data_IF_865906391740
#
_entry.id   IF_865906391740
#
_cell.length_a   1.000
_cell.length_b   1.000
_cell.length_c   1.000
_cell.angle_alpha   90.00
_cell.angle_beta   90.00
_cell.angle_gamma   90.00
#
_symmetry.space_group_name_H-M   'P 1'
#
loop_
_entity.id
_entity.type
_entity.pdbx_description
1 polymer ?
#
# COMPACT_ATOMS: atom_id res chain seq x y z
N UNK A 1 -22.70 3.04 -4.04
CA UNK A 1 -22.18 2.25 -5.27
C UNK A 1 -22.52 0.43 -4.51
N UNK A 2 -22.14 0.29 -3.92
CA UNK A 2 -22.73 -1.21 -3.43
C UNK A 2 -23.84 -1.97 -2.98
N UNK A 3 -24.45 -0.39 -2.71
CA UNK A 3 -25.95 -0.40 -2.07
C UNK A 3 -27.00 -0.35 -3.78
N UNK A 4 -26.52 -0.09 -4.43
CA UNK A 4 -27.06 0.19 -5.74
C UNK A 4 -27.11 -1.53 -6.70
N UNK A 5 -26.06 -1.90 -6.78
CA UNK A 5 -25.60 -3.22 -7.00
C UNK A 5 -26.77 -4.08 -6.78
N UNK A 6 -26.92 -4.15 -5.07
CA UNK A 6 -27.77 -5.26 -4.28
C UNK A 6 -29.33 -4.81 -4.88
N UNK A 7 -29.89 -3.22 -4.45
CA UNK A 7 -30.73 -2.65 -5.04
C UNK A 7 -31.37 -3.30 -6.51
N UNK A 8 -30.50 -3.60 -7.56
CA UNK A 8 -30.65 -3.99 -8.48
C UNK A 8 -30.42 -5.53 -8.82
N UNK A 9 -30.14 -6.22 -7.79
CA UNK A 9 -30.38 -7.45 -8.06
C UNK A 9 -28.76 -8.20 -8.39
N UNK A 10 -27.79 -7.17 -8.65
CA UNK A 10 -26.39 -7.86 -9.17
C UNK A 10 -25.50 -7.37 -8.19
N UNK A 11 -24.35 -8.12 -8.51
CA UNK A 11 -23.13 -8.76 -7.79
C UNK A 11 -22.20 -7.93 -7.52
N UNK A 12 -21.97 -7.22 -6.81
CA UNK A 12 -20.74 -6.03 -6.24
C UNK A 12 -19.26 -5.95 -7.09
N UNK A 13 -19.17 -5.09 -7.66
CA UNK A 13 -17.90 -5.46 -8.27
C UNK A 13 -16.38 -5.72 -7.50
N UNK A 14 -15.66 -6.53 -7.61
CA UNK A 14 -14.68 -7.50 -6.51
C UNK A 14 -13.27 -6.69 -7.69
N UNK A 15 -13.00 -5.73 -8.62
CA UNK A 15 -11.88 -5.34 -8.79
C UNK A 15 -11.04 -4.59 -7.39
N UNK A 16 -10.10 -4.38 -7.96
CA UNK A 16 -8.77 -3.50 -7.31
C UNK A 16 -9.72 -1.81 -7.26
N UNK A 17 -9.48 -1.27 -6.35
CA UNK A 17 -10.30 0.05 -6.26
C UNK A 17 -8.38 1.07 -5.70
N UNK A 18 -8.36 2.02 -6.92
CA UNK A 18 -7.96 3.12 -6.33
C UNK A 18 -8.42 4.36 -5.72
N UNK A 19 -8.17 4.79 -4.77
CA UNK A 19 -8.23 6.14 -3.71
C UNK A 19 -7.52 7.30 -3.68
N UNK A 20 -7.98 8.17 -5.19
CA UNK A 20 -7.18 9.30 -5.53
C UNK A 20 -7.16 10.21 -4.12
N UNK A 21 -7.71 10.32 -3.31
CA UNK A 21 -7.89 11.12 -2.19
C UNK A 21 -6.52 10.37 -0.96
N UNK A 22 -6.60 9.05 -0.91
CA UNK A 22 -5.42 8.56 -0.12
C UNK A 22 -3.82 8.45 -0.64
N UNK A 23 -4.01 8.65 -2.24
CA UNK A 23 -3.11 8.71 -2.85
C UNK A 23 -2.16 10.45 -2.58
N UNK A 24 -3.47 11.16 -2.32
CA UNK A 24 -3.12 12.51 -2.43
C UNK A 24 -2.78 13.02 -0.82
N UNK A 25 -3.20 12.29 -0.01
CA UNK A 25 -2.95 12.58 1.56
C UNK A 25 -1.65 12.09 1.72
N UNK A 26 -0.86 11.24 0.81
CA UNK A 26 0.25 11.16 1.42
C UNK A 26 1.54 11.54 0.19
N UNK A 27 0.88 12.25 -0.66
CA UNK A 27 1.88 12.63 -1.64
C UNK A 27 2.44 13.98 -1.36
N UNK A 28 0.66 14.63 -0.89
CA UNK A 28 1.09 16.15 -0.83
C UNK A 28 0.38 16.60 0.65
N UNK A 29 1.57 15.87 1.52
CA UNK A 29 1.00 15.99 3.04
C UNK A 29 1.11 17.74 3.48
N UNK A 30 1.47 18.33 3.34
CA UNK A 30 1.77 19.71 3.66
C UNK A 30 0.55 20.70 3.17
N UNK A 31 -0.25 20.52 1.91
CA UNK A 31 -1.52 21.23 1.56
C UNK A 31 -2.43 21.04 2.29
N UNK A 32 -3.13 22.03 2.45
CA UNK A 32 -3.93 22.01 4.02
C UNK A 32 -5.66 21.07 3.89
N UNK A 33 -5.87 21.04 2.29
CA UNK A 33 -7.19 20.46 2.02
C UNK A 33 -6.48 19.49 0.78
N UNK A 34 -7.27 18.44 0.65
CA UNK A 34 -7.08 16.82 -0.13
C UNK A 34 -8.15 17.20 -0.99
N UNK A 35 -9.12 17.92 -0.64
CA UNK A 35 -10.80 18.27 -1.60
C UNK A 35 -10.12 18.28 -3.03
N UNK A 36 -10.88 17.50 -4.26
CA UNK A 36 -10.73 17.99 -5.87
C UNK A 36 -10.55 18.88 -6.11
N UNK A 37 -11.12 20.53 -5.78
CA UNK A 37 -10.90 21.60 -5.81
C UNK A 37 -9.35 21.56 -5.80
N UNK A 38 -8.65 21.76 -4.07
CA UNK A 38 -7.33 22.15 -3.69
C UNK A 38 -6.73 21.03 -4.19
N UNK A 39 -6.55 19.65 -4.71
CA UNK A 39 -5.88 19.50 -5.33
C UNK A 39 -5.47 19.46 -6.55
N UNK A 40 -6.83 19.99 -7.23
CA UNK A 40 -7.06 19.96 -8.80
C UNK A 40 -6.34 21.78 -9.08
N UNK A 41 -6.07 22.86 -7.96
CA UNK A 41 -5.36 23.83 -7.87
C UNK A 41 -4.17 23.54 -7.48
N UNK A 42 -3.28 22.70 -6.63
CA UNK A 42 -2.02 22.84 -6.76
C UNK A 42 -1.53 22.06 -7.90
N UNK A 43 -2.26 21.19 -8.57
CA UNK A 43 -1.62 20.79 -9.51
C UNK A 43 -1.91 21.35 -10.79
N UNK A 44 -2.49 22.75 -10.99
CA UNK A 44 -2.77 23.36 -12.13
C UNK A 44 -3.46 22.72 -12.98
N UNK A 45 -4.97 22.36 -12.93
CA UNK A 45 -5.61 21.73 -13.64
C UNK A 45 -7.16 22.76 -13.39
N UNK A 46 -7.30 22.59 -14.76
CA UNK A 46 -8.43 23.16 -15.06
C UNK A 46 -9.63 22.66 -14.93
N UNK A 47 -10.64 22.63 -14.06
CA UNK A 47 -12.05 22.51 -13.97
C UNK A 47 -13.40 23.30 -13.74
N UNK A 48 -13.50 23.29 -15.56
CA UNK A 48 -14.54 24.62 -15.73
C UNK A 48 -16.15 24.50 -15.87
N UNK A 49 -15.89 23.38 -15.17
CA UNK A 49 -17.33 22.82 -14.65
C UNK A 49 -17.76 22.20 -13.81
N UNK A 50 -16.90 22.84 -12.69
CA UNK A 50 -17.28 22.05 -11.17
C UNK A 50 -18.41 21.41 -10.47
N UNK A 51 -18.57 20.10 -9.58
CA UNK A 51 -19.87 19.66 -9.18
C UNK A 51 -20.62 18.63 -10.42
N UNK A 52 -20.46 19.23 -11.84
CA UNK A 52 -20.69 18.22 -12.46
C UNK A 52 -19.96 16.62 -12.55
N UNK A 53 -20.75 15.87 -12.60
CA UNK A 53 -20.47 14.27 -12.32
C UNK A 53 -19.13 14.02 -13.40
N UNK A 54 -19.64 14.38 -14.59
CA UNK A 54 -18.27 14.03 -15.61
C UNK A 54 -17.48 14.90 -15.57
N UNK A 55 -17.39 15.92 -15.50
CA UNK A 55 -16.57 17.24 -15.28
C UNK A 55 -15.56 16.95 -14.34
N UNK A 56 -16.30 16.29 -12.66
CA UNK A 56 -15.15 15.68 -11.60
C UNK A 56 -14.81 14.43 -11.60
N UNK A 57 -15.00 13.92 -12.61
CA UNK A 57 -14.46 12.30 -12.83
C UNK A 57 -13.26 12.70 -13.90
N UNK A 58 -12.98 13.40 -14.71
CA UNK A 58 -12.13 13.87 -15.97
C UNK A 58 -11.46 14.22 -15.25
N UNK A 59 -11.61 15.23 -14.24
CA UNK A 59 -10.37 16.01 -13.58
C UNK A 59 -9.96 15.46 -12.63
N UNK A 60 -10.24 14.46 -12.29
CA UNK A 60 -10.39 13.52 -10.86
C UNK A 60 -8.89 12.15 -11.70
N UNK A 61 -9.34 11.95 -12.86
CA UNK A 61 -8.40 11.13 -13.84
C UNK A 61 -7.15 12.03 -14.11
N UNK A 62 -7.51 12.94 -15.18
CA UNK A 62 -5.98 13.93 -14.92
C UNK A 62 -5.43 14.06 -13.56
N UNK A 63 -6.27 14.40 -12.76
CA UNK A 63 -4.64 14.68 -11.36
C UNK A 63 -4.35 13.21 -10.79
N UNK A 64 -4.85 12.05 -11.14
CA UNK A 64 -4.45 10.52 -10.84
C UNK A 64 -3.71 10.49 -11.74
N UNK A 65 -3.35 10.70 -13.20
CA UNK A 65 -2.35 10.78 -13.85
C UNK A 65 -1.10 11.45 -13.51
N UNK A 66 -1.51 12.40 -13.22
CA UNK A 66 -0.17 12.97 -12.61
C UNK A 66 0.47 12.90 -11.34
N UNK A 67 -0.27 12.00 -10.56
CA UNK A 67 0.05 11.80 -9.15
C UNK A 67 0.87 10.46 -9.69
N UNK A 68 0.65 9.07 -10.10
CA UNK A 68 1.50 8.29 -10.82
C UNK A 68 2.52 8.84 -11.76
N UNK A 69 2.49 9.72 -12.57
CA UNK A 69 4.01 10.06 -13.02
C UNK A 69 4.81 10.72 -11.90
N UNK A 70 4.08 11.38 -11.28
CA UNK A 70 5.27 11.65 -9.70
C UNK A 70 5.58 11.08 -9.20
N UNK A 71 4.48 9.47 -8.58
CA UNK A 71 4.95 8.70 -7.41
C UNK A 71 5.76 7.57 -8.77
N UNK A 72 6.20 7.60 -9.70
CA UNK A 72 6.94 6.58 -10.57
C UNK A 72 8.64 7.72 -11.03
N UNK A 73 8.62 8.75 -10.54
CA UNK A 73 9.64 9.66 -10.92
C UNK A 73 10.12 9.19 -9.28
N UNK A 74 9.53 9.92 -8.12
CA UNK A 74 10.05 10.21 -7.20
C UNK A 74 10.01 8.92 -6.14
N UNK A 75 9.38 7.85 -6.52
CA UNK A 75 8.94 6.95 -5.37
C UNK A 75 9.34 4.98 -6.07
N UNK A 76 9.80 5.32 -7.41
CA UNK A 76 9.49 4.10 -8.48
C UNK A 76 8.53 3.14 -9.17
N UNK A 77 7.64 3.90 -8.38
CA UNK A 77 6.07 2.75 -8.13
C UNK A 77 5.63 2.88 -9.85
N UNK A 78 5.83 1.58 -10.36
CA UNK A 78 5.49 1.58 -11.94
C UNK A 78 4.50 0.21 -12.10
N UNK A 79 4.13 -0.14 -11.12
CA UNK A 79 3.04 -1.62 -11.18
C UNK A 79 1.16 -1.12 -10.17
N UNK A 80 0.56 -1.70 -10.86
CA UNK A 80 -0.79 -1.42 -10.12
C UNK A 80 -0.69 -1.90 -8.71
N UNK A 81 -0.03 -3.14 -8.20
CA UNK A 81 -0.05 -3.62 -6.97
C UNK A 81 0.84 -2.67 -6.10
N UNK A 82 2.06 -1.92 -6.53
CA UNK A 82 2.77 -1.07 -5.72
C UNK A 82 1.59 0.23 -5.58
N UNK A 83 1.22 0.81 -6.42
CA UNK A 83 0.32 1.48 -6.03
C UNK A 83 -0.77 1.54 -5.32
N UNK A 84 -1.47 0.26 -5.13
CA UNK A 84 -2.34 -0.23 -4.42
C UNK A 84 -2.22 -0.07 -3.19
N UNK A 85 -0.58 -0.71 -2.96
CA UNK A 85 0.21 -0.75 -1.48
C UNK A 85 0.41 0.26 -1.03
N UNK A 86 0.79 1.37 -1.82
CA UNK A 86 1.53 2.91 -1.70
C UNK A 86 0.13 3.86 -0.61
N UNK A 87 -1.26 3.52 -1.72
CA UNK A 87 -2.57 3.77 -1.01
C UNK A 87 -3.17 2.94 0.54
N UNK A 88 -2.86 2.13 0.27
CA UNK A 88 -2.87 1.04 1.28
C UNK A 88 -2.29 1.67 2.66
N UNK A 89 -1.15 1.77 2.66
CA UNK A 89 -0.26 1.72 3.64
C UNK A 89 -0.28 2.68 4.80
N UNK A 90 -1.50 2.66 5.18
CA UNK A 90 -2.10 3.74 6.11
C UNK A 90 -1.03 4.85 7.08
N UNK A 91 -1.19 5.73 7.41
CA UNK A 91 -0.39 6.46 7.89
C UNK A 91 -0.22 6.21 9.69
N UNK A 92 0.30 4.94 8.91
CA UNK A 92 0.67 3.86 10.49
C UNK A 92 2.29 3.93 10.94
N UNK A 93 2.23 5.44 11.48
CA UNK A 93 2.86 4.90 13.23
C UNK A 93 2.16 4.06 13.63
N UNK A 94 1.27 2.94 12.94
CA UNK A 94 1.15 2.05 13.82
C UNK A 94 2.20 0.92 14.51
N UNK A 95 2.97 0.84 15.48
CA UNK A 95 3.81 0.22 15.53
C UNK A 95 3.63 -0.89 15.18
N UNK A 96 4.26 -1.76 14.41
CA UNK A 96 5.03 -3.15 13.63
C UNK A 96 4.78 -4.25 14.31
N UNK A 97 3.66 -5.09 15.14
CA UNK A 97 3.35 -6.15 15.36
C UNK A 97 4.03 -7.29 15.46
N UNK A 98 5.35 -7.34 15.58
CA UNK A 98 6.40 -8.07 15.62
C UNK A 98 6.25 -8.88 16.71
N UNK A 99 6.61 -10.50 17.11
CA UNK A 99 6.09 -11.19 17.82
C UNK A 99 7.66 -10.70 18.89
N UNK A 100 7.41 -11.33 20.51
CA UNK A 100 8.89 -10.88 20.81
C UNK A 100 9.76 -11.42 20.17
N UNK A 101 9.78 -12.71 20.28
CA UNK A 101 10.79 -13.67 19.97
C UNK A 101 11.15 -13.57 18.47
N UNK A 102 10.37 -12.58 17.33
CA UNK A 102 11.02 -12.17 16.41
C UNK A 102 11.86 -10.73 16.15
N UNK A 103 11.56 -10.20 17.27
CA UNK A 103 11.78 -9.00 17.45
C UNK A 103 13.80 -8.44 17.47
N UNK A 104 14.33 -9.37 17.83
CA UNK A 104 15.82 -9.25 17.13
C UNK A 104 16.42 -9.31 16.03
N UNK A 105 15.39 -10.44 16.00
CA UNK A 105 16.20 -11.26 14.12
C UNK A 105 15.15 -9.99 13.20
N UNK A 106 14.56 -9.72 13.70
CA UNK A 106 14.14 -8.80 12.78
C UNK A 106 14.98 -6.94 13.06
N UNK A 107 15.54 -6.54 13.93
CA UNK A 107 15.72 -5.54 14.02
C UNK A 107 17.66 -5.74 14.08
N UNK A 108 18.15 -6.30 13.27
CA UNK A 108 19.36 -7.13 12.83
C UNK A 108 19.62 -7.28 10.91
N UNK A 109 18.35 -7.20 10.80
CA UNK A 109 18.05 -7.29 9.26
C UNK A 109 18.86 -6.26 7.98
N UNK A 110 19.91 -6.84 7.26
CA UNK A 110 20.32 -5.69 6.39
C UNK A 110 19.41 -5.08 5.16
N UNK A 111 19.37 -3.92 4.97
CA UNK A 111 18.85 -2.72 4.22
C UNK A 111 19.70 -3.47 2.43
N UNK A 112 19.43 -5.08 2.48
CA UNK A 112 20.32 -5.23 1.23
C UNK A 112 19.75 -6.30 0.85
N UNK A 113 20.09 -6.76 -0.82
CA UNK A 113 19.51 -7.93 -1.38
C UNK A 113 19.59 -9.23 -0.53
N UNK A 114 18.91 -10.24 -0.31
CA UNK A 114 19.35 -11.47 -0.20
C UNK A 114 18.09 -12.37 -0.31
N UNK A 115 18.09 -14.06 0.60
CA UNK A 115 17.28 -14.95 0.61
C UNK A 115 17.02 -14.58 1.94
N UNK A 116 15.65 -14.96 2.41
CA UNK A 116 15.56 -15.11 3.65
C UNK A 116 14.28 -16.40 4.21
N UNK A 117 14.22 -16.78 5.70
CA UNK A 117 13.44 -18.04 5.86
C UNK A 117 12.31 -17.83 7.20
N UNK A 118 11.50 -17.85 7.43
CA UNK A 118 10.72 -18.10 8.53
C UNK A 118 10.70 -19.46 8.82
N UNK A 119 11.18 -19.70 10.17
CA UNK A 119 11.43 -21.11 10.55
C UNK A 119 9.98 -21.42 11.71
N UNK A 120 9.65 -22.98 12.00
CA UNK A 120 8.84 -23.24 12.95
C UNK A 120 9.58 -22.83 14.53
N UNK A 121 8.56 -23.54 15.54
CA UNK A 121 9.31 -23.51 16.42
C UNK A 121 10.31 -25.20 16.66
N UNK A 122 10.17 -25.74 15.81
CA UNK A 122 11.22 -27.31 14.94
C UNK A 122 12.24 -27.03 14.81
N UNK A 123 12.74 -25.59 13.99
CA UNK A 123 13.32 -25.26 13.04
C UNK A 123 13.55 -25.86 11.84
N UNK A 124 11.87 -25.65 11.25
CA UNK A 124 11.57 -26.26 10.10
C UNK A 124 11.31 -24.94 9.59
N UNK A 125 11.62 -25.02 7.89
CA UNK A 125 11.50 -24.15 7.49
C UNK A 125 10.27 -23.78 6.53
N UNK A 126 9.56 -22.79 6.99
CA UNK A 126 7.47 -23.04 6.95
C UNK A 126 7.69 -21.85 5.75
N UNK A 127 8.53 -21.07 4.81
CA UNK A 127 8.47 -20.31 3.72
C UNK A 127 10.02 -20.01 3.70
N UNK A 128 10.27 -19.30 2.54
CA UNK A 128 11.39 -19.12 1.63
C UNK A 128 11.31 -17.96 0.84
N UNK A 129 12.00 -16.30 1.03
CA UNK A 129 11.63 -15.65 -0.23
C UNK A 129 13.18 -14.73 -0.67
N UNK A 130 12.82 -14.10 -1.82
CA UNK A 130 13.66 -13.23 -1.66
C UNK A 130 13.31 -11.92 -2.06
N UNK A 131 14.29 -11.00 -1.71
CA UNK A 131 14.40 -9.30 -1.55
C UNK A 131 15.43 -8.72 -1.92
N UNK A 132 15.13 -7.33 -2.51
CA UNK A 132 15.67 -6.28 -3.06
C UNK A 132 16.59 -5.46 -1.76
N UNK A 133 15.66 -5.74 -0.48
CA UNK A 133 16.26 -5.22 0.53
C UNK A 133 15.66 -5.75 1.52
N UNK A 134 15.87 -6.71 2.20
CA UNK A 134 15.28 -7.95 3.20
C UNK A 134 14.70 -7.00 4.64
N UNK A 135 15.37 -6.06 4.83
CA UNK A 135 14.78 -5.11 5.85
C UNK A 135 13.34 -4.72 5.59
N UNK A 136 12.99 -4.24 4.45
CA UNK A 136 11.73 -3.31 3.72
C UNK A 136 10.99 -4.72 3.98
N UNK A 137 11.30 -5.88 3.30
CA UNK A 137 10.55 -6.72 2.77
C UNK A 137 10.13 -7.87 3.82
N UNK A 138 10.87 -8.06 5.19
CA UNK A 138 10.40 -8.88 6.09
C UNK A 138 9.66 -7.90 6.58
N UNK A 139 9.50 -6.51 7.00
CA UNK A 139 8.71 -5.16 7.36
C UNK A 139 7.50 -5.74 6.99
N UNK A 140 7.42 -5.88 5.81
CA UNK A 140 6.04 -6.28 4.75
C UNK A 140 5.21 -7.33 5.23
N UNK A 141 5.32 -7.80 6.19
CA UNK A 141 4.94 -9.43 6.63
C UNK A 141 4.36 -9.24 7.96
N UNK A 142 4.64 -7.99 8.71
CA UNK A 142 4.04 -7.22 10.00
C UNK A 142 3.09 -6.21 9.64
N UNK A 143 3.12 -5.88 8.84
CA UNK A 143 2.16 -5.04 8.46
C UNK A 143 0.60 -5.35 8.69
N UNK A 144 -0.06 -4.09 9.61
CA UNK A 144 -1.86 -4.49 9.65
C UNK A 144 -2.41 -4.94 8.07
N UNK A 145 -1.43 -3.95 7.31
CA UNK A 145 -2.29 -4.54 5.70
C UNK A 145 -1.60 -5.89 4.92
N UNK A 146 -0.86 -6.25 5.63
CA UNK A 146 -0.35 -7.84 5.68
C UNK A 146 -1.36 -8.52 4.79
N UNK A 147 -1.37 -9.40 3.90
CA UNK A 147 -2.01 -10.33 3.02
C UNK A 147 -2.67 -11.29 3.96
N UNK A 148 -3.51 -12.27 4.00
CA UNK A 148 -4.19 -13.26 4.91
C UNK A 148 -2.85 -14.28 5.01
N UNK A 149 -2.12 -14.44 3.87
CA UNK A 149 -1.18 -15.17 3.82
C UNK A 149 -0.22 -15.17 4.21
N UNK A 150 0.54 -13.50 4.44
CA UNK A 150 1.71 -12.94 5.26
C UNK A 150 1.51 -13.58 6.53
N UNK A 151 0.00 -13.17 7.32
CA UNK A 151 -0.49 -13.13 8.33
C UNK A 151 -0.47 -14.85 8.85
N UNK A 152 -0.74 -15.48 8.26
CA UNK A 152 -0.53 -17.07 8.36
C UNK A 152 0.95 -17.33 8.56
N UNK A 153 1.53 -17.04 7.63
CA UNK A 153 3.72 -17.37 8.23
C UNK A 153 3.56 -16.66 9.60
N UNK A 154 3.87 -15.58 9.60
CA UNK A 154 4.22 -14.91 10.97
C UNK A 154 3.09 -15.38 12.17
N UNK A 155 2.17 -16.00 11.76
CA UNK A 155 1.61 -16.95 12.90
C UNK A 155 2.22 -17.84 13.45
N UNK A 156 2.67 -18.64 12.53
CA UNK A 156 3.49 -20.05 12.47
C UNK A 156 4.84 -19.52 12.64
N UNK A 157 5.92 -19.07 12.21
CA UNK A 157 6.81 -18.50 13.14
C UNK A 157 7.38 -18.34 13.86
N UNK A 158 8.22 -18.94 14.28
CA UNK A 158 8.98 -18.68 15.58
C UNK A 158 10.63 -17.80 15.92
N UNK A 159 11.04 -18.49 14.32
CA UNK A 159 13.09 -17.44 13.80
C UNK A 159 12.29 -17.22 12.64
N UNK A 160 13.68 -16.11 12.53
CA UNK A 160 13.84 -15.48 11.20
C UNK A 160 15.35 -15.70 10.63
N UNK A 161 15.65 -16.21 8.95
CA UNK A 161 17.25 -16.53 9.07
C UNK A 161 17.31 -15.95 7.41
N UNK A 162 18.11 -14.91 7.95
CA UNK A 162 18.96 -14.60 6.29
C UNK A 162 20.05 -15.20 5.69
N UNK A 163 20.29 -15.05 3.83
CA UNK A 163 21.29 -15.42 3.38
C UNK A 163 21.83 -14.50 2.18
#
# INVERSE_FOLDING_TARGET
MKYEFFRTGREPLSNHKICTLKIARRLYPSLKSKSLSSITQYLRLKNSNAHRALADAEVTARALIKMIKKLKKDEGIETLDELHSYQSRVATRGRLKIKKNLNNDVSSLPNAPGIYYFLNKKNEIIYVGKAKALEERIKTYFSPTASKKAKKIVRQASKLKTE
#
